data_IF_766589523770
#
_entry.id   IF_766589523770
#
_cell.length_a   1.000
_cell.length_b   1.000
_cell.length_c   1.000
_cell.angle_alpha   90.00
_cell.angle_beta   90.00
_cell.angle_gamma   90.00
#
_symmetry.space_group_name_H-M   'P 1'
#
loop_
_entity.id
_entity.type
_entity.pdbx_description
1 polymer ?
#
# COMPACT_ATOMS: atom_id res chain seq x y z
N UNK A 1 27.07 -14.05 48.07
CA UNK A 1 26.58 -12.59 48.52
C UNK A 1 27.43 -12.09 47.63
N UNK A 2 27.41 -11.66 46.35
CA UNK A 2 26.75 -10.52 46.22
C UNK A 2 26.24 -10.31 44.88
N UNK A 3 24.84 -9.98 44.23
CA UNK A 3 24.61 -10.18 42.80
C UNK A 3 24.55 -9.04 42.21
N UNK A 4 25.55 -8.44 41.48
CA UNK A 4 25.50 -6.93 40.77
C UNK A 4 24.49 -7.15 39.70
N UNK A 5 23.47 -6.50 39.65
CA UNK A 5 22.26 -6.43 38.49
C UNK A 5 22.74 -5.16 37.75
N UNK A 6 23.20 -5.35 36.61
CA UNK A 6 23.47 -4.31 35.97
C UNK A 6 22.19 -3.87 35.00
N UNK A 7 21.46 -2.85 35.09
CA UNK A 7 20.75 -2.62 34.33
C UNK A 7 20.66 -1.44 32.92
N UNK A 8 20.56 -2.32 31.93
CA UNK A 8 20.80 -1.65 30.76
C UNK A 8 19.96 -0.90 30.42
N UNK A 9 19.86 0.73 30.46
CA UNK A 9 18.90 1.39 30.10
C UNK A 9 19.09 1.53 28.48
N UNK A 10 17.98 0.91 27.85
CA UNK A 10 17.55 1.25 26.46
C UNK A 10 16.84 2.68 26.23
N UNK A 11 18.07 3.11 26.02
CA UNK A 11 17.51 4.92 25.63
C UNK A 11 17.23 4.47 24.08
N UNK A 12 15.70 4.59 23.72
CA UNK A 12 15.37 4.91 22.38
C UNK A 12 15.77 6.56 21.97
N UNK A 13 16.18 6.47 20.93
CA UNK A 13 16.52 7.68 19.65
C UNK A 13 15.79 8.09 19.11
N UNK A 14 14.52 8.74 19.46
CA UNK A 14 13.63 9.10 18.09
C UNK A 14 14.29 10.07 16.94
N UNK A 15 14.53 9.18 16.26
CA UNK A 15 15.15 9.90 14.66
C UNK A 15 13.76 10.96 14.14
N UNK A 16 14.06 11.91 13.84
CA UNK A 16 13.14 12.60 13.34
C UNK A 16 13.17 12.81 12.27
N UNK A 17 12.96 12.59 11.05
CA UNK A 17 13.26 12.54 9.93
C UNK A 17 12.55 14.13 8.98
N UNK A 18 13.58 14.69 9.34
CA UNK A 18 12.76 16.31 8.60
C UNK A 18 13.26 16.02 7.39
N UNK A 19 12.02 16.30 6.58
CA UNK A 19 12.58 16.33 4.98
C UNK A 19 12.77 17.75 4.31
N UNK A 20 13.57 18.04 3.53
CA UNK A 20 14.40 18.74 3.07
C UNK A 20 13.14 19.22 1.67
N UNK A 21 13.02 20.66 2.21
CA UNK A 21 11.74 21.94 1.25
C UNK A 21 12.44 22.87 1.20
N UNK A 22 12.40 23.01 -0.05
CA UNK A 22 13.11 24.20 -1.05
C UNK A 22 11.49 25.28 -1.22
N UNK A 23 11.62 26.65 -1.50
CA UNK A 23 10.74 27.59 -1.70
C UNK A 23 10.91 27.66 -3.00
N UNK A 24 9.98 27.19 -4.28
CA UNK A 24 10.32 27.78 -5.67
C UNK A 24 9.59 29.41 -5.52
N UNK A 25 10.61 29.53 -6.45
CA UNK A 25 10.09 30.99 -6.86
C UNK A 25 8.54 31.26 -8.04
N UNK A 26 8.82 30.10 -8.90
CA UNK A 26 7.62 29.77 -9.76
C UNK A 26 7.99 28.20 -9.80
N UNK A 27 6.64 27.21 -10.10
CA UNK A 27 6.14 25.73 -10.26
C UNK A 27 4.77 25.46 -9.57
N UNK A 28 4.92 24.11 -9.68
CA UNK A 28 3.71 23.45 -8.92
C UNK A 28 3.91 22.23 -8.68
N UNK A 29 3.31 22.15 -7.91
CA UNK A 29 2.75 20.25 -7.63
C UNK A 29 1.70 20.15 -8.33
N UNK A 30 1.73 18.82 -9.30
CA UNK A 30 0.35 18.37 -9.56
C UNK A 30 -0.05 16.85 -9.41
N UNK A 31 -0.81 16.64 -8.67
CA UNK A 31 -1.17 14.87 -8.02
C UNK A 31 -2.17 14.80 -8.41
N UNK A 32 -2.49 13.50 -8.63
CA UNK A 32 -3.68 12.82 -9.15
C UNK A 32 -3.63 11.39 -8.22
N UNK A 33 -4.60 10.75 -7.52
CA UNK A 33 -4.41 9.30 -7.06
C UNK A 33 -3.33 8.03 -7.28
N UNK A 34 -2.93 8.45 -9.21
CA UNK A 34 -1.78 7.45 -9.65
C UNK A 34 -0.60 7.90 -9.38
N UNK A 35 -0.49 9.42 -9.13
CA UNK A 35 1.06 9.82 -9.38
C UNK A 35 1.39 11.08 -8.96
N UNK A 36 2.11 11.81 -8.38
CA UNK A 36 2.45 13.22 -7.98
C UNK A 36 3.42 13.70 -8.75
N UNK A 37 3.34 14.40 -9.70
CA UNK A 37 4.58 15.49 -10.46
C UNK A 37 4.91 16.94 -9.79
N UNK A 38 5.89 17.20 -9.22
CA UNK A 38 6.52 18.61 -8.75
C UNK A 38 7.54 19.27 -9.26
N UNK A 39 7.17 20.22 -9.97
CA UNK A 39 8.26 20.82 -11.11
C UNK A 39 8.80 22.67 -10.78
N UNK A 40 9.90 22.54 -10.99
CA UNK A 40 10.20 24.04 -10.95
C UNK A 40 10.57 24.92 -12.27
N UNK A 41 9.99 26.11 -12.50
CA UNK A 41 10.38 27.08 -13.74
C UNK A 41 11.22 27.93 -13.25
N UNK A 42 12.29 27.99 -13.79
CA UNK A 42 13.69 29.22 -13.46
C UNK A 42 14.39 28.57 -12.56
N UNK A 43 15.46 27.33 -12.23
CA UNK A 43 16.30 27.53 -11.40
C UNK A 43 17.14 28.25 -12.09
N UNK A 44 17.88 29.28 -11.37
CA UNK A 44 18.83 30.26 -11.70
C UNK A 44 20.14 29.51 -11.06
N UNK A 45 21.02 29.07 -11.68
CA UNK A 45 22.63 28.57 -11.50
C UNK A 45 22.77 28.84 -9.99
N UNK A 46 23.22 27.37 -9.49
CA UNK A 46 23.76 27.13 -8.14
C UNK A 46 25.29 27.17 -8.28
N UNK A 47 25.66 28.99 -7.29
CA UNK A 47 26.87 29.19 -7.27
C UNK A 47 27.05 29.00 -5.91
N UNK A 48 28.14 27.79 -5.18
CA UNK A 48 28.43 27.97 -3.95
C UNK A 48 29.46 29.19 -3.51
N UNK A 49 29.18 30.28 -3.33
CA UNK A 49 30.39 31.44 -2.82
C UNK A 49 30.83 30.70 -1.59
N UNK A 50 31.57 30.59 -1.49
CA UNK A 50 33.04 30.78 -0.08
C UNK A 50 33.53 31.37 -0.26
N UNK A 51 34.18 32.42 0.43
CA UNK A 51 35.05 33.40 0.69
C UNK A 51 34.75 33.99 2.40
N UNK A 52 35.87 33.70 2.74
CA UNK A 52 35.96 33.88 4.27
C UNK A 52 36.88 33.04 5.13
N UNK A 53 38.37 33.09 5.66
CA UNK A 53 39.03 33.10 6.73
C UNK A 53 38.79 34.13 7.52
N UNK A 54 38.01 33.40 9.07
CA UNK A 54 37.14 34.33 9.95
C UNK A 54 35.93 34.14 9.93
N UNK A 55 35.59 34.42 11.79
CA UNK A 55 34.30 33.64 12.86
C UNK A 55 33.19 34.03 12.35
N UNK A 56 32.64 33.97 11.42
CA UNK A 56 31.73 34.00 11.08
C UNK A 56 30.73 33.24 9.60
N UNK A 57 31.09 32.32 9.67
CA UNK A 57 30.99 31.64 8.31
C UNK A 57 29.50 31.29 8.11
N UNK A 58 28.79 32.00 7.08
CA UNK A 58 27.50 31.54 7.04
C UNK A 58 27.06 30.69 5.49
N UNK A 59 28.08 29.48 6.00
CA UNK A 59 27.53 28.53 4.31
C UNK A 59 25.78 28.16 4.00
N UNK A 60 25.87 29.41 2.74
CA UNK A 60 24.48 28.84 2.53
C UNK A 60 23.97 27.61 1.60
N UNK A 61 24.19 26.31 1.97
CA UNK A 61 23.63 25.61 0.82
C UNK A 61 22.07 25.50 0.45
N UNK A 62 21.67 25.83 -0.69
CA UNK A 62 20.40 25.92 -1.04
C UNK A 62 20.26 24.49 -1.95
N UNK A 63 19.61 23.72 -0.99
CA UNK A 63 19.22 22.20 -2.11
C UNK A 63 18.00 21.88 -3.48
N UNK A 64 18.51 20.80 -3.88
CA UNK A 64 17.84 20.33 -4.94
C UNK A 64 16.37 20.28 -4.87
N UNK A 65 15.34 20.90 -5.72
CA UNK A 65 14.15 20.17 -5.60
C UNK A 65 14.37 18.38 -6.04
N UNK A 66 13.75 17.83 -4.72
CA UNK A 66 14.00 16.29 -4.67
C UNK A 66 12.68 15.48 -4.51
N UNK A 67 11.76 15.53 -6.08
CA UNK A 67 9.95 15.26 -5.80
C UNK A 67 10.54 13.53 -5.21
N UNK A 68 9.48 13.86 -4.45
CA UNK A 68 8.95 12.75 -3.44
C UNK A 68 7.68 11.52 -4.29
N UNK A 69 8.51 10.92 -5.00
CA UNK A 69 7.96 9.60 -5.90
C UNK A 69 7.40 8.60 -4.78
N UNK A 70 5.75 9.12 -4.79
CA UNK A 70 5.08 7.80 -4.01
C UNK A 70 4.97 6.91 -5.42
N UNK A 71 5.45 5.41 -5.15
CA UNK A 71 4.87 4.61 -6.15
C UNK A 71 3.92 4.05 -5.18
N UNK A 72 3.08 4.24 -6.65
CA UNK A 72 1.36 3.10 -6.01
C UNK A 72 1.46 2.02 -6.49
N UNK A 73 1.34 0.94 -6.00
CA UNK A 73 1.22 -0.03 -6.22
C UNK A 73 -0.28 -0.48 -7.22
N UNK A 74 -0.08 -0.18 -8.30
CA UNK A 74 -1.72 -0.28 -9.52
C UNK A 74 -2.05 -1.14 -8.84
N UNK A 75 -2.00 -2.35 -8.44
CA UNK A 75 -2.59 -3.82 -7.92
C UNK A 75 -3.89 -3.08 -7.01
N UNK A 76 -3.52 -2.44 -5.63
CA UNK A 76 -4.05 -1.85 -5.18
C UNK A 76 -5.23 -0.44 -4.88
N UNK A 77 -5.54 -0.32 -6.08
CA UNK A 77 -6.02 0.95 -6.76
C UNK A 77 -7.32 -0.23 -7.06
N UNK A 78 -7.36 -1.08 -8.06
CA UNK A 78 -8.02 -2.48 -8.93
C UNK A 78 -9.24 -2.69 -8.67
N UNK A 79 -9.60 -2.81 -7.28
CA UNK A 79 -10.71 -3.45 -6.62
C UNK A 79 -11.70 -3.19 -6.61
N UNK A 80 -12.01 -1.63 -7.61
CA UNK A 80 -13.24 -0.84 -8.10
C UNK A 80 -13.58 -1.80 -9.71
N UNK A 81 -12.61 -3.55 -10.23
CA UNK A 81 -12.54 -3.96 -11.17
C UNK A 81 -14.05 -4.62 -10.99
N UNK A 82 -14.53 -5.49 -12.35
CA UNK A 82 -15.80 -6.06 -12.85
C UNK A 82 -15.35 -7.60 -12.80
N UNK A 83 -15.42 -8.25 -11.39
CA UNK A 83 -15.41 -9.61 -11.21
C UNK A 83 -16.52 -10.23 -11.57
N UNK A 84 -16.62 -11.12 -12.48
CA UNK A 84 -17.33 -12.03 -12.62
C UNK A 84 -17.12 -13.84 -12.26
N UNK A 85 -18.44 -14.57 -11.83
CA UNK A 85 -18.20 -15.22 -10.95
C UNK A 85 -19.63 -16.58 -11.74
N UNK A 86 -19.03 -17.54 -11.82
CA UNK A 86 -19.99 -18.91 -12.37
C UNK A 86 -19.23 -20.19 -12.03
N UNK A 87 -19.72 -21.16 -12.18
CA UNK A 87 -21.47 -20.78 -11.84
C UNK A 87 -21.86 -20.39 -10.70
N UNK A 88 -23.06 -19.92 -10.40
CA UNK A 88 -23.57 -19.69 -9.10
C UNK A 88 -25.62 -20.09 -9.55
N UNK A 89 -25.88 -20.88 -8.99
CA UNK A 89 -25.38 -21.99 -7.19
C UNK A 89 -24.25 -22.48 -7.93
N UNK A 90 -22.88 -22.70 -7.14
CA UNK A 90 -21.67 -23.54 -7.23
C UNK A 90 -22.01 -25.09 -6.56
N UNK A 91 -21.17 -26.44 -7.29
CA UNK A 91 -21.37 -27.70 -6.80
C UNK A 91 -19.97 -27.16 -5.92
N UNK A 92 -18.80 -27.52 -6.28
CA UNK A 92 -17.58 -28.00 -6.01
C UNK A 92 -16.34 -26.76 -6.30
N UNK A 93 -16.44 -26.14 -7.30
CA UNK A 93 -15.83 -25.15 -7.88
C UNK A 93 -16.38 -23.91 -8.34
N UNK A 94 -15.52 -22.64 -7.66
CA UNK A 94 -16.12 -21.36 -8.46
C UNK A 94 -15.16 -21.11 -9.57
N UNK A 95 -15.41 -20.75 -10.32
CA UNK A 95 -14.83 -19.57 -11.30
C UNK A 95 -14.52 -18.34 -11.22
N UNK A 96 -13.45 -17.87 -10.89
CA UNK A 96 -13.86 -16.15 -10.62
C UNK A 96 -12.28 -15.38 -11.60
N UNK A 97 -13.58 -14.40 -12.72
CA UNK A 97 -12.63 -14.00 -13.45
C UNK A 97 -12.62 -12.22 -13.39
N UNK A 98 -11.88 -11.56 -13.30
CA UNK A 98 -11.29 -10.26 -13.32
C UNK A 98 -10.69 -9.47 -14.52
N UNK A 99 -10.76 -8.53 -14.51
CA UNK A 99 -10.38 -7.50 -16.08
C UNK A 99 -8.96 -7.57 -15.48
N UNK A 100 -8.28 -7.69 -14.31
CA UNK A 100 -6.91 -7.35 -14.25
C UNK A 100 -6.35 -8.44 -12.61
N UNK A 101 -5.39 -9.43 -12.81
CA UNK A 101 -4.59 -10.48 -11.66
C UNK A 101 -4.35 -9.32 -10.50
N UNK A 102 -5.73 -8.88 -9.75
CA UNK A 102 -5.12 -8.15 -8.19
C UNK A 102 -5.58 -8.93 -7.19
N UNK A 103 -6.16 -10.49 -7.20
CA UNK A 103 -6.54 -11.31 -6.23
C UNK A 103 -5.81 -12.19 -6.08
N UNK A 104 -5.09 -11.99 -4.59
CA UNK A 104 -4.01 -12.79 -4.09
C UNK A 104 -4.67 -13.66 -3.12
N UNK A 105 -6.25 -13.24 -2.31
CA UNK A 105 -6.63 -13.95 -1.52
C UNK A 105 -7.98 -14.12 -1.02
N UNK A 106 -8.52 -14.79 -0.25
CA UNK A 106 -10.24 -14.80 0.02
C UNK A 106 -10.13 -15.69 1.27
N UNK A 107 -11.12 -14.93 1.83
CA UNK A 107 -11.81 -15.27 3.06
C UNK A 107 -13.33 -15.66 2.57
N UNK A 108 -13.57 -16.74 3.24
CA UNK A 108 -15.52 -17.07 2.97
C UNK A 108 -16.33 -17.14 4.40
N UNK A 109 -17.36 -16.57 4.56
CA UNK A 109 -17.94 -16.53 5.78
C UNK A 109 -19.29 -16.77 5.24
N UNK A 110 -19.86 -17.62 6.41
CA UNK A 110 -21.20 -18.24 6.39
C UNK A 110 -22.51 -17.22 6.84
N UNK A 111 -23.60 -17.18 5.99
CA UNK A 111 -24.41 -16.33 6.51
C UNK A 111 -25.06 -15.98 7.69
N UNK A 112 -24.45 -16.44 8.85
CA UNK A 112 -24.32 -15.90 10.18
C UNK A 112 -23.22 -15.16 10.42
N UNK A 113 -22.56 -14.65 9.44
CA UNK A 113 -21.13 -14.64 9.39
C UNK A 113 -19.80 -14.53 9.88
N UNK A 114 -19.93 -16.33 10.44
CA UNK A 114 -18.86 -16.79 11.06
C UNK A 114 -17.51 -17.04 9.53
N UNK A 115 -16.63 -16.63 9.95
CA UNK A 115 -15.24 -17.55 9.38
C UNK A 115 -15.21 -18.48 8.58
N UNK A 116 -15.21 -19.47 8.11
CA UNK A 116 -15.36 -21.00 7.50
C UNK A 116 -13.56 -21.49 7.08
N UNK A 117 -13.20 -20.19 5.98
CA UNK A 117 -12.07 -20.38 5.21
C UNK A 117 -11.41 -19.10 5.27
N UNK A 118 -9.89 -19.53 4.76
CA UNK A 118 -9.06 -18.20 4.54
C UNK A 118 -8.07 -19.11 3.59
N UNK A 119 -7.85 -18.87 2.51
CA UNK A 119 -7.12 -19.56 1.42
C UNK A 119 -6.79 -18.12 0.29
N UNK A 120 -5.14 -18.73 0.00
CA UNK A 120 -4.79 -17.99 -1.12
C UNK A 120 -5.42 -18.22 -2.69
N UNK A 121 -5.69 -16.99 -3.36
CA UNK A 121 -6.26 -17.64 -4.71
C UNK A 121 -5.61 -17.97 -6.06
N UNK A 122 -5.74 -19.05 -6.55
CA UNK A 122 -4.29 -19.65 -7.29
C UNK A 122 -5.61 -20.09 -8.60
N UNK A 123 -5.12 -20.13 -9.40
CA UNK A 123 -5.87 -20.88 -11.32
C UNK A 123 -6.73 -20.17 -11.51
N UNK A 124 -7.98 -18.92 -10.68
CA UNK A 124 -8.91 -18.22 -10.71
C UNK A 124 -10.23 -19.31 -10.90
N UNK A 125 -9.35 -20.00 -9.20
CA UNK A 125 -10.88 -21.12 -8.64
C UNK A 125 -10.92 -20.62 -7.54
N UNK A 126 -11.89 -20.87 -6.91
CA UNK A 126 -12.39 -21.19 -5.28
C UNK A 126 -13.02 -22.72 -5.55
N UNK A 127 -12.33 -23.48 -4.19
CA UNK A 127 -12.40 -24.67 -3.93
C UNK A 127 -13.79 -24.49 -2.52
N UNK A 128 -14.86 -25.32 -3.24
CA UNK A 128 -15.78 -24.83 -2.17
C UNK A 128 -16.44 -26.58 -1.43
N UNK A 129 -15.51 -27.69 -2.34
CA UNK A 129 -16.01 -28.74 -1.96
C UNK A 129 -16.49 -29.43 -0.61
N UNK A 130 -15.96 -28.69 0.51
CA UNK A 130 -15.66 -29.21 1.51
C UNK A 130 -17.08 -28.03 2.48
N UNK A 131 -17.79 -27.63 2.06
CA UNK A 131 -18.49 -26.37 2.12
C UNK A 131 -19.96 -27.46 2.40
N UNK A 132 -20.75 -27.41 3.30
CA UNK A 132 -22.47 -27.74 2.94
C UNK A 132 -23.19 -26.80 2.09
N UNK A 133 -24.22 -27.43 1.20
CA UNK A 133 -25.21 -26.51 0.59
C UNK A 133 -25.44 -25.24 1.47
N UNK A 134 -25.39 -24.55 1.49
CA UNK A 134 -25.70 -22.74 1.94
C UNK A 134 -25.82 -21.89 1.22
N UNK A 135 -25.64 -20.57 1.33
CA UNK A 135 -25.24 -18.93 1.18
C UNK A 135 -23.94 -18.78 1.74
N UNK A 136 -22.82 -18.29 1.21
CA UNK A 136 -21.48 -17.65 1.69
C UNK A 136 -21.40 -16.36 0.92
N UNK A 137 -20.34 -15.67 2.06
CA UNK A 137 -20.00 -14.70 1.54
C UNK A 137 -18.49 -15.08 1.02
N UNK A 138 -18.47 -14.66 0.07
CA UNK A 138 -16.28 -14.81 0.16
C UNK A 138 -15.63 -13.06 -0.23
N UNK A 139 -15.07 -12.57 0.61
CA UNK A 139 -14.60 -11.60 0.36
C UNK A 139 -12.80 -11.89 -0.55
N UNK A 140 -12.23 -10.74 -1.37
CA UNK A 140 -11.48 -11.37 -2.20
C UNK A 140 -10.48 -10.11 -2.26
N UNK A 141 -9.23 -10.28 -1.84
CA UNK A 141 -8.14 -9.25 -1.48
C UNK A 141 -6.90 -9.27 -2.17
N UNK A 142 -6.62 -7.75 -2.29
CA UNK A 142 -4.93 -7.67 -3.51
C UNK A 142 -3.58 -7.93 -2.71
N UNK A 143 -4.11 -7.91 -1.38
CA UNK A 143 -2.34 -8.79 -0.87
C UNK A 143 -1.53 -7.66 -0.70
N UNK A 144 -2.10 -6.59 -1.16
CA UNK A 144 -1.25 -5.11 -0.54
C UNK A 144 -1.94 -3.60 0.29
N UNK A 145 -2.98 -4.14 0.60
CA UNK A 145 -3.97 -3.02 1.60
C UNK A 145 -5.11 -3.61 2.02
N UNK A 146 -6.08 -3.02 2.99
CA UNK A 146 -7.30 -3.88 3.56
C UNK A 146 -8.28 -3.80 3.05
N UNK A 147 -8.60 -3.61 1.99
CA UNK A 147 -9.65 -3.08 0.83
C UNK A 147 -9.86 -4.59 0.41
N UNK A 148 -11.46 -4.75 0.11
CA UNK A 148 -11.62 -6.00 -0.45
C UNK A 148 -13.20 -5.82 -1.14
N UNK A 149 -13.40 -6.86 -2.02
CA UNK A 149 -14.82 -7.17 -2.70
C UNK A 149 -15.30 -7.85 -2.26
N UNK A 150 -16.87 -8.14 -2.26
CA UNK A 150 -17.69 -9.48 -1.46
C UNK A 150 -18.45 -9.68 -2.95
N UNK A 151 -18.36 -11.70 -3.03
CA UNK A 151 -19.51 -12.31 -3.33
C UNK A 151 -20.35 -12.76 -3.07
N UNK A 152 -21.30 -13.04 -2.78
CA UNK A 152 -22.42 -13.74 -2.68
C UNK A 152 -22.35 -14.63 -3.53
N UNK A 153 -22.36 -16.49 -3.05
CA UNK A 153 -22.61 -17.62 -3.76
C UNK A 153 -23.05 -18.37 -2.85
N UNK A 154 -23.96 -19.14 -3.97
CA UNK A 154 -25.04 -20.09 -2.97
C UNK A 154 -24.38 -21.88 -3.52
N UNK A 155 -23.78 -22.40 -2.35
CA UNK A 155 -23.43 -23.64 -2.79
C UNK A 155 -24.42 -24.51 -3.10
N UNK A 156 -24.75 -25.59 -3.43
CA UNK A 156 -25.80 -27.15 -3.79
C UNK A 156 -25.30 -27.76 -3.65
#
# INVERSE_FOLDING_TARGET
MKRFIGIACLTTIAITTQSQSVVNSTGATISNPEFSLEYSIGEISIQTVGNGTGDGIVTLTQGLLQPSVKLIDPACEVINDTVQFFPNPANRMLSVVSLYDWITGYHIYAADGKLVRVATFINNQIDLSNLASAVYFIKLFPGCNNKFRVLKVIKQ
#
